data_IF_868762347065
#
_entry.id   IF_868762347065
#
_cell.length_a   1.000
_cell.length_b   1.000
_cell.length_c   1.000
_cell.angle_alpha   90.00
_cell.angle_beta   90.00
_cell.angle_gamma   90.00
#
_symmetry.space_group_name_H-M   'P 1'
#
loop_
_entity.id
_entity.type
_entity.pdbx_description
1 polymer ?
#
# COMPACT_ATOMS: atom_id res chain seq x y z
N UNK A 1 -4.12 -7.24 5.75
CA UNK A 1 -4.05 -7.06 4.77
C UNK A 1 -5.13 -5.60 4.88
N UNK A 2 -4.25 -4.67 4.51
CA UNK A 2 -4.91 -3.54 3.39
C UNK A 2 -5.64 -3.80 2.00
N UNK A 3 -7.26 -3.36 2.45
CA UNK A 3 -8.05 -3.59 1.14
C UNK A 3 -8.68 -2.14 0.64
N UNK A 4 -8.77 -2.15 0.11
CA UNK A 4 -9.06 -0.85 -0.44
C UNK A 4 -10.65 -1.19 -1.67
N UNK A 5 -10.76 -2.52 -1.83
CA UNK A 5 -11.80 -2.83 -2.85
C UNK A 5 -12.07 -4.02 -2.73
N UNK A 6 -13.20 -4.39 -2.55
CA UNK A 6 -14.27 -5.38 -2.95
C UNK A 6 -15.22 -6.26 -4.02
N UNK A 7 -14.74 -7.10 -4.52
CA UNK A 7 -15.23 -8.01 -5.80
C UNK A 7 -16.72 -8.23 -5.51
N UNK A 8 -17.25 -8.40 -4.08
CA UNK A 8 -18.90 -8.39 -4.43
C UNK A 8 -19.63 -6.86 -4.66
N UNK A 9 -19.13 -6.00 -4.06
CA UNK A 9 -19.70 -4.62 -4.53
C UNK A 9 -19.57 -4.45 -5.44
N UNK A 10 -18.21 -4.28 -6.28
CA UNK A 10 -18.54 -4.37 -8.22
C UNK A 10 -19.44 -5.11 -9.06
N UNK A 11 -19.50 -6.25 -8.52
CA UNK A 11 -20.69 -7.12 -8.85
C UNK A 11 -22.26 -6.63 -8.28
N UNK A 12 -21.93 -6.19 -6.84
CA UNK A 12 -23.65 -5.70 -7.10
C UNK A 12 -23.85 -4.83 -7.05
N UNK A 13 -22.95 -3.63 -7.46
CA UNK A 13 -23.21 -2.11 -8.36
C UNK A 13 -23.63 -2.46 -9.84
N UNK A 14 -22.94 -3.77 -10.41
CA UNK A 14 -23.06 -4.03 -11.65
C UNK A 14 -24.82 -4.67 -12.19
N UNK A 15 -24.97 -5.39 -11.26
CA UNK A 15 -26.42 -6.51 -11.34
C UNK A 15 -27.62 -5.77 -10.36
N UNK A 16 -27.21 -4.81 -9.42
CA UNK A 16 -28.55 -4.64 -9.20
C UNK A 16 -28.17 -3.19 -9.32
N UNK A 17 -27.58 -2.61 -9.84
CA UNK A 17 -27.11 -0.89 -10.43
C UNK A 17 -27.07 0.08 -8.84
N UNK A 18 -25.55 0.81 -8.94
CA UNK A 18 -25.24 1.60 -8.10
C UNK A 18 -25.90 2.76 -7.32
N UNK A 19 -27.27 3.26 -8.03
CA UNK A 19 -28.12 3.88 -7.24
C UNK A 19 -29.49 3.50 -6.87
N UNK A 20 -29.49 2.17 -7.32
CA UNK A 20 -30.68 1.26 -6.54
C UNK A 20 -31.31 1.34 -5.19
N UNK A 21 -32.03 0.63 -4.71
CA UNK A 21 -32.70 0.41 -3.10
C UNK A 21 -32.20 -0.51 -2.62
N UNK A 22 -32.15 -1.44 -3.76
CA UNK A 22 -31.61 -2.81 -3.60
C UNK A 22 -30.47 -3.03 -3.32
N UNK A 23 -29.34 -1.82 -3.86
CA UNK A 23 -28.06 -2.02 -3.97
C UNK A 23 -27.83 -1.45 -2.55
N UNK A 24 -28.57 -0.11 -1.88
CA UNK A 24 -28.16 0.48 -0.84
C UNK A 24 -28.84 -0.69 0.49
N UNK A 25 -29.92 -1.44 0.16
CA UNK A 25 -30.17 -2.30 1.66
C UNK A 25 -28.98 -3.19 1.54
N UNK A 26 -28.71 -3.87 0.57
CA UNK A 26 -27.54 -5.12 0.12
C UNK A 26 -26.60 -4.32 0.84
N UNK A 27 -25.72 -2.98 0.65
CA UNK A 27 -24.53 -2.82 1.00
C UNK A 27 -24.91 -2.72 2.61
N UNK A 28 -25.78 -2.15 3.06
CA UNK A 28 -25.79 -1.81 4.80
C UNK A 28 -25.54 -3.82 5.44
N UNK A 29 -26.34 -4.30 4.86
CA UNK A 29 -25.70 -5.89 5.07
C UNK A 29 -24.41 -6.55 5.26
N UNK A 30 -23.68 -5.99 3.78
CA UNK A 30 -22.64 -6.93 3.30
C UNK A 30 -21.79 -5.57 4.39
N UNK A 31 -21.61 -4.38 4.53
CA UNK A 31 -20.63 -3.53 5.12
C UNK A 31 -19.27 -4.20 6.14
N UNK A 32 -20.40 -4.92 7.00
CA UNK A 32 -19.25 -5.29 7.94
C UNK A 32 -18.93 -6.77 7.95
N UNK A 33 -19.06 -7.49 6.98
CA UNK A 33 -18.50 -8.28 6.15
C UNK A 33 -17.05 -8.04 5.40
N UNK A 34 -17.43 -6.66 5.28
CA UNK A 34 -16.26 -5.91 3.86
C UNK A 34 -15.46 -5.59 4.71
N UNK A 35 -14.25 -5.67 4.87
CA UNK A 35 -12.33 -5.28 5.52
C UNK A 35 -12.27 -4.33 4.56
N UNK A 36 -12.41 -3.68 4.23
CA UNK A 36 -12.35 -2.31 3.38
C UNK A 36 -12.18 -1.28 5.07
N UNK A 37 -10.18 -1.61 5.34
CA UNK A 37 -9.48 -0.91 6.37
C UNK A 37 -8.60 0.13 5.43
N UNK A 38 -9.23 0.39 4.66
CA UNK A 38 -7.78 1.32 4.05
C UNK A 38 -8.27 2.53 3.14
N UNK A 39 -8.33 4.15 3.75
CA UNK A 39 -8.57 4.78 2.65
C UNK A 39 -7.64 5.38 1.96
N UNK A 40 -7.63 5.20 1.04
CA UNK A 40 -5.74 5.83 0.14
C UNK A 40 -6.22 5.42 -1.35
N UNK A 41 -4.50 5.91 -1.87
CA UNK A 41 -4.79 5.57 -3.13
C UNK A 41 -3.89 4.21 -3.51
N UNK A 42 -3.77 3.68 -4.06
CA UNK A 42 -3.21 2.36 -4.09
C UNK A 42 -1.18 2.53 -3.29
N UNK A 43 -0.96 3.64 -4.72
CA UNK A 43 0.29 4.34 -3.48
C UNK A 43 0.80 4.51 -2.14
N UNK A 44 -0.26 5.33 -1.33
CA UNK A 44 -0.38 5.24 0.04
C UNK A 44 -0.46 4.10 0.93
N UNK A 45 -1.37 3.06 0.00
CA UNK A 45 -2.02 1.58 0.67
C UNK A 45 -0.68 0.89 0.81
N UNK A 46 0.79 0.83 -0.05
CA UNK A 46 1.76 0.64 -0.04
C UNK A 46 3.01 1.00 1.11
N UNK A 47 2.70 2.32 1.35
CA UNK A 47 3.27 3.24 2.40
C UNK A 47 2.90 2.43 3.49
N UNK A 48 1.42 2.29 3.79
CA UNK A 48 0.84 1.89 5.32
C UNK A 48 0.81 0.82 5.48
N UNK A 49 0.97 -0.12 4.05
CA UNK A 49 1.16 -1.88 4.38
C UNK A 49 3.19 -1.52 4.97
N UNK A 50 3.64 -0.99 4.66
CA UNK A 50 5.58 -0.81 5.00
C UNK A 50 5.65 -0.36 6.12
N UNK A 51 4.62 1.07 6.70
CA UNK A 51 4.91 1.37 8.07
C UNK A 51 4.18 -0.22 9.36
N UNK A 52 3.16 -0.46 8.83
CA UNK A 52 2.78 -1.43 9.36
C UNK A 52 3.77 -3.03 9.49
N UNK A 53 5.09 -3.24 8.72
CA UNK A 53 5.39 -4.32 8.68
C UNK A 53 6.78 -4.05 9.34
N UNK A 54 6.91 -2.85 9.37
CA UNK A 54 8.45 -2.20 10.11
C UNK A 54 8.08 -1.70 11.55
N UNK A 55 6.90 -1.36 11.80
CA UNK A 55 6.60 -1.34 13.38
C UNK A 55 6.22 -2.96 13.92
N UNK A 56 6.23 -3.69 13.54
CA UNK A 56 5.93 -5.78 13.38
C UNK A 56 7.24 -6.35 13.65
N UNK A 57 8.34 -5.24 12.54
CA UNK A 57 9.42 -6.37 12.94
C UNK A 57 9.97 -5.89 14.28
N UNK A 58 9.79 -5.02 14.74
CA UNK A 58 10.35 -4.60 16.13
C UNK A 58 9.71 -4.97 17.65
N UNK A 59 8.43 -4.86 17.20
CA UNK A 59 7.25 -5.25 18.07
C UNK A 59 7.08 -6.69 18.25
N UNK A 60 7.26 -7.73 17.38
CA UNK A 60 7.25 -9.19 17.32
C UNK A 60 8.32 -9.97 16.77
N UNK A 61 9.47 -9.35 16.19
CA UNK A 61 10.43 -10.45 16.09
C UNK A 61 11.89 -9.65 16.84
N UNK A 62 11.86 -8.35 17.28
CA UNK A 62 12.86 -7.29 18.05
C UNK A 62 13.97 -7.37 16.73
N UNK A 63 13.86 -7.04 15.20
CA UNK A 63 14.49 -7.00 14.29
C UNK A 63 13.83 -5.64 13.66
N UNK A 64 15.06 -5.24 13.10
CA UNK A 64 14.97 -3.70 12.07
C UNK A 64 14.82 -3.93 10.83
N UNK A 65 14.66 -3.64 9.90
CA UNK A 65 15.07 -3.28 8.77
C UNK A 65 15.89 -2.15 8.24
N UNK A 66 16.70 -2.49 7.52
CA UNK A 66 17.82 -1.36 7.00
C UNK A 66 17.68 -0.65 6.06
N UNK A 67 17.42 -1.15 4.83
CA UNK A 67 16.97 -0.85 3.73
C UNK A 67 15.58 -1.09 3.20
N UNK A 68 15.45 -0.05 2.20
CA UNK A 68 14.23 -0.38 1.20
C UNK A 68 14.14 -0.61 -0.31
N UNK A 69 13.92 -1.39 -1.11
CA UNK A 69 14.33 -2.02 -2.09
C UNK A 69 12.98 -1.91 -3.10
N UNK A 70 12.39 -0.71 -3.42
CA UNK A 70 11.17 -0.72 -3.79
C UNK A 70 11.01 -0.20 -5.66
N UNK A 71 10.13 -0.63 -6.35
CA UNK A 71 9.92 -0.22 -7.79
C UNK A 71 9.22 1.49 -7.69
N UNK A 72 8.76 1.79 -6.55
CA UNK A 72 7.97 2.82 -6.28
C UNK A 72 9.15 4.14 -6.77
N UNK A 73 7.61 4.94 -7.01
CA UNK A 73 8.08 6.46 -7.20
C UNK A 73 9.06 7.15 -6.08
N UNK A 74 9.55 7.75 -6.34
CA UNK A 74 10.71 8.12 -5.12
C UNK A 74 10.05 9.28 -3.74
N UNK A 75 8.81 9.80 -4.28
CA UNK A 75 8.19 10.49 -3.67
C UNK A 75 7.69 9.57 -2.50
N UNK A 76 6.79 8.27 -3.18
CA UNK A 76 6.40 7.85 -1.83
C UNK A 76 7.42 6.74 -1.10
N UNK A 77 8.78 6.46 -1.57
CA UNK A 77 9.72 6.13 -0.75
C UNK A 77 10.18 7.01 -0.33
N UNK A 78 10.15 8.18 -0.32
CA UNK A 78 10.70 9.61 0.49
C UNK A 78 9.96 9.60 1.74
N UNK A 79 8.59 9.34 1.66
CA UNK A 79 7.62 9.42 2.86
C UNK A 79 7.72 8.76 3.71
N UNK A 80 7.89 6.77 3.03
CA UNK A 80 8.36 6.23 3.78
C UNK A 80 9.48 6.23 4.62
N UNK A 81 10.88 7.00 4.07
CA UNK A 81 12.02 7.89 4.90
C UNK A 81 11.67 8.45 5.95
N UNK A 82 10.68 9.35 6.15
CA UNK A 82 10.57 9.95 7.07
C UNK A 82 9.28 9.60 7.88
N UNK A 83 8.99 8.58 7.76
CA UNK A 83 8.36 7.72 8.81
C UNK A 83 8.59 7.80 10.25
N UNK A 84 10.17 7.85 9.98
CA UNK A 84 10.91 7.42 11.21
C UNK A 84 10.84 6.62 12.66
N UNK A 85 10.56 4.98 12.19
CA UNK A 85 10.16 4.03 12.33
C UNK A 85 10.68 3.58 13.52
N UNK A 86 12.12 3.74 13.54
CA UNK A 86 13.11 3.45 14.89
C UNK A 86 13.70 4.82 15.29
N UNK A 87 13.07 6.21 15.35
CA UNK A 87 13.76 7.04 15.60
C UNK A 87 15.34 7.49 14.99
N UNK A 88 15.88 8.74 15.54
CA UNK A 88 17.40 8.68 15.33
C UNK A 88 17.95 7.12 15.66
N UNK A 89 17.54 6.04 16.18
CA UNK A 89 18.61 5.22 16.46
C UNK A 89 19.04 4.33 14.93
N UNK A 90 17.86 4.74 13.94
CA UNK A 90 18.61 3.83 12.73
C UNK A 90 17.62 4.61 11.51
N UNK A 91 17.91 5.39 10.28
CA UNK A 91 17.66 5.87 9.40
C UNK A 91 17.71 4.86 8.22
N UNK A 92 16.52 4.32 8.14
CA UNK A 92 16.26 3.25 6.57
C UNK A 92 16.47 4.00 5.29
N UNK A 93 17.66 3.29 4.48
CA UNK A 93 17.56 3.52 3.26
C UNK A 93 17.46 3.47 1.86
N UNK A 94 17.15 3.88 0.94
CA UNK A 94 16.45 3.60 -0.41
C UNK A 94 17.45 3.15 -1.10
N UNK A 95 16.85 1.27 -1.35
CA UNK A 95 18.05 0.98 -2.87
C UNK A 95 16.81 1.18 -3.82
N UNK A 96 17.51 1.43 -4.93
CA UNK A 96 17.27 1.59 -6.60
C UNK A 96 17.29 -0.55 -6.95
N UNK A 97 16.06 -0.76 -7.64
CA UNK A 97 16.65 -1.82 -8.88
C UNK A 97 17.51 -1.45 -9.76
N UNK A 98 18.73 -2.17 -10.23
CA UNK A 98 19.10 -1.95 -11.58
C UNK A 98 18.50 -1.86 -13.15
N UNK A 99 17.50 -2.90 -13.03
CA UNK A 99 16.64 -2.90 -13.74
C UNK A 99 15.96 -0.82 -14.09
N UNK A 100 15.44 -0.36 -12.65
CA UNK A 100 14.90 0.41 -12.60
C UNK A 100 15.83 1.62 -12.93
N UNK A 101 17.14 1.82 -12.88
CA UNK A 101 17.87 2.43 -13.40
C UNK A 101 18.17 2.81 -14.30
N UNK A 102 17.91 1.67 -15.33
CA UNK A 102 18.29 1.33 -16.74
C UNK A 102 17.50 1.96 -17.66
N UNK A 103 15.68 1.24 -16.89
CA UNK A 103 14.60 2.10 -17.66
C UNK A 103 14.85 3.67 -17.77
N UNK A 104 15.48 4.42 -16.24
CA UNK A 104 15.03 5.70 -16.19
C UNK A 104 16.43 6.05 -17.20
N UNK A 105 17.38 5.83 -17.71
CA UNK A 105 18.82 5.84 -18.02
C UNK A 105 18.20 5.75 -20.16
N UNK A 106 17.20 5.52 -20.14
CA UNK A 106 16.53 4.94 -21.39
C UNK A 106 17.62 3.59 -22.02
N UNK A 107 16.85 2.90 -23.14
CA UNK A 107 17.76 2.04 -24.30
C UNK A 107 18.80 2.75 -24.88
N UNK A 108 19.87 2.55 -23.93
CA UNK A 108 21.03 2.92 -24.74
C UNK A 108 21.40 1.76 -25.67
N UNK A 109 20.81 1.84 -26.98
CA UNK A 109 20.99 0.59 -27.81
C UNK A 109 22.76 0.88 -28.07
N UNK A 110 23.20 -0.55 -27.85
CA UNK A 110 24.50 -0.75 -28.05
C UNK A 110 24.42 -0.79 -29.60
#
# INVERSE_FOLDING_TARGET
MLLQYCPECTTAKRDLGEHSADFSIWYKTHRPEYSENYVGSSNTMEVKAAEILWKRSLEYCGTRYTSVLSDVDFMTCQHLLELDVYGDSMKITKEECPNHVTKRLGTGKF
#
